data_IF_152712044181
#
_entry.id   IF_152712044181
#
_cell.length_a   1.000
_cell.length_b   1.000
_cell.length_c   1.000
_cell.angle_alpha   90.00
_cell.angle_beta   90.00
_cell.angle_gamma   90.00
#
_symmetry.space_group_name_H-M   'P 1'
#
loop_
_entity.id
_entity.type
_entity.pdbx_description
1 polymer ?
#
# COMPACT_ATOMS: atom_id res chain seq x y z
N UNK A 1 12.72 7.66 -5.87
CA UNK A 1 12.17 5.91 -4.94
C UNK A 1 10.67 6.31 -4.60
N UNK A 2 9.82 5.54 -4.73
CA UNK A 2 8.64 5.60 -5.07
C UNK A 2 7.74 5.12 -3.57
N UNK A 3 6.42 6.15 -3.52
CA UNK A 3 6.26 6.01 -2.23
C UNK A 3 4.67 5.89 -2.67
N UNK A 4 3.98 4.42 -1.82
CA UNK A 4 2.77 3.49 -2.22
C UNK A 4 1.98 3.85 -1.22
N UNK A 5 0.41 4.37 -1.59
CA UNK A 5 -0.60 4.30 -0.11
C UNK A 5 -1.73 3.29 -0.45
N UNK A 6 -2.08 2.59 -0.03
CA UNK A 6 -3.47 1.63 0.06
C UNK A 6 -4.14 2.17 0.44
N UNK A 7 -5.62 2.68 -0.22
CA UNK A 7 -6.54 3.10 0.41
C UNK A 7 -7.33 1.62 1.37
N UNK A 8 -7.39 2.41 2.66
CA UNK A 8 -8.24 0.86 3.67
C UNK A 8 -9.46 1.21 3.72
N UNK A 9 -10.03 -0.21 3.66
CA UNK A 9 -11.39 -0.22 3.14
C UNK A 9 -12.03 -1.06 2.27
N UNK A 10 -12.85 -0.48 1.18
CA UNK A 10 -13.38 -1.58 0.15
C UNK A 10 -12.27 -1.91 -0.94
N UNK A 11 -11.76 -1.25 -0.90
CA UNK A 11 -10.30 -0.84 -2.03
C UNK A 11 -9.05 -1.70 -1.67
N UNK A 12 -9.38 -1.89 -0.17
CA UNK A 12 -7.84 -2.47 0.64
C UNK A 12 -7.53 -3.73 -0.35
N UNK A 13 -8.41 -5.01 0.17
CA UNK A 13 -7.76 -6.52 -0.53
C UNK A 13 -7.98 -6.66 -1.99
N UNK A 14 -8.59 -5.59 -3.32
CA UNK A 14 -8.43 -5.81 -4.38
C UNK A 14 -7.14 -4.94 -4.84
N UNK A 15 -6.59 -3.71 -3.74
CA UNK A 15 -5.53 -3.34 -4.50
C UNK A 15 -4.27 -4.18 -4.05
N UNK A 16 -4.64 -5.20 -2.78
CA UNK A 16 -3.52 -5.77 -2.02
C UNK A 16 -3.19 -6.92 -3.72
N UNK A 17 -4.33 -7.31 -3.60
CA UNK A 17 -4.11 -8.53 -5.05
C UNK A 17 -3.89 -8.23 -6.42
N UNK A 18 -4.00 -6.66 -6.62
CA UNK A 18 -3.84 -6.22 -8.04
C UNK A 18 -1.78 -6.38 -7.81
N UNK A 19 -1.40 -5.83 -6.81
CA UNK A 19 -0.23 -5.75 -6.48
C UNK A 19 0.72 -7.60 -6.71
N UNK A 20 0.11 -8.43 -5.75
CA UNK A 20 0.35 -9.49 -5.53
C UNK A 20 0.40 -10.00 -6.99
N UNK A 21 -0.72 -9.79 -8.17
CA UNK A 21 -1.05 -10.26 -9.73
C UNK A 21 0.35 -9.85 -10.31
N UNK A 22 0.75 -8.52 -10.08
CA UNK A 22 2.28 -7.89 -10.36
C UNK A 22 3.56 -8.57 -10.16
N UNK A 23 3.53 -9.36 -9.56
CA UNK A 23 4.43 -9.95 -8.84
C UNK A 23 5.31 -8.74 -7.92
N UNK A 24 4.29 -8.26 -7.40
CA UNK A 24 4.66 -7.40 -6.45
C UNK A 24 4.13 -7.18 -5.02
N UNK A 25 4.28 -8.75 -4.50
CA UNK A 25 3.28 -8.49 -2.78
C UNK A 25 3.75 -7.95 -1.81
N UNK A 26 2.80 -7.19 -1.35
CA UNK A 26 2.42 -6.94 -0.14
C UNK A 26 2.21 -7.31 0.70
N UNK A 27 3.12 -7.77 1.62
CA UNK A 27 2.73 -8.41 3.19
C UNK A 27 2.02 -7.62 4.07
N UNK A 28 1.64 -7.64 4.55
CA UNK A 28 0.64 -6.85 5.90
C UNK A 28 0.03 -7.68 7.02
N UNK A 29 -0.03 -7.20 7.82
CA UNK A 29 -0.43 -8.06 8.94
C UNK A 29 -1.90 -7.05 9.42
N UNK A 30 -2.96 -7.52 9.99
CA UNK A 30 -4.43 -7.24 9.90
C UNK A 30 -4.72 -5.26 10.35
N UNK A 31 -3.83 -5.26 11.38
CA UNK A 31 -3.67 -4.64 12.23
C UNK A 31 -2.74 -3.18 11.65
N UNK A 32 -1.54 -3.93 10.73
CA UNK A 32 -0.19 -2.85 10.47
C UNK A 32 -0.43 -1.81 9.05
N UNK A 33 -0.34 -0.30 9.65
CA UNK A 33 -0.08 0.35 9.05
C UNK A 33 0.95 0.99 7.98
N UNK A 34 1.83 0.02 8.13
CA UNK A 34 3.33 -0.25 7.47
C UNK A 34 3.69 -1.08 6.84
N UNK A 35 2.73 -1.79 5.62
CA UNK A 35 3.30 -2.97 4.92
C UNK A 35 4.11 -2.93 4.19
N UNK A 36 5.25 -3.91 4.35
CA UNK A 36 6.43 -4.33 3.67
C UNK A 36 5.82 -4.91 2.64
N UNK A 37 7.13 -4.72 0.91
CA UNK A 37 7.37 -5.06 -0.24
C UNK A 37 8.79 -5.10 -0.12
N UNK A 38 9.17 -5.70 -1.15
CA UNK A 38 10.33 -6.12 -1.24
C UNK A 38 10.75 -6.05 -2.97
N UNK A 39 11.00 -4.52 -2.87
CA UNK A 39 11.04 -3.65 -4.50
C UNK A 39 12.01 -2.64 -4.16
N UNK A 40 13.23 -2.68 -5.11
CA UNK A 40 14.42 -1.52 -5.05
C UNK A 40 13.72 -0.26 -5.19
N UNK A 41 12.80 -0.28 -5.99
CA UNK A 41 12.09 0.97 -6.55
C UNK A 41 10.85 1.83 -5.33
N UNK A 42 10.95 0.49 -4.32
CA UNK A 42 9.76 1.54 -3.56
C UNK A 42 10.45 1.06 -1.94
N UNK A 43 10.11 2.80 -1.62
CA UNK A 43 10.78 3.11 -0.72
C UNK A 43 10.24 3.24 0.83
N UNK A 44 8.57 2.98 0.73
CA UNK A 44 7.12 3.07 1.73
C UNK A 44 6.13 2.78 1.05
N UNK A 45 5.27 1.64 1.78
CA UNK A 45 4.07 1.67 1.74
C UNK A 45 3.58 1.89 2.55
N UNK A 46 2.63 2.81 3.14
CA UNK A 46 1.39 2.95 3.88
C UNK A 46 0.07 2.35 3.26
N UNK A 47 -0.87 2.22 4.55
CA UNK A 47 -1.90 2.04 4.43
C UNK A 47 -2.95 3.34 5.47
N UNK A 48 -3.58 3.99 5.04
CA UNK A 48 -4.43 5.43 4.94
C UNK A 48 -5.90 5.16 4.64
N UNK A 49 -6.56 5.93 5.47
CA UNK A 49 -8.01 6.18 5.02
C UNK A 49 -8.04 7.00 3.73
N UNK A 50 -9.10 6.74 2.72
CA UNK A 50 -8.85 7.72 1.44
C UNK A 50 -9.06 9.03 1.61
N UNK A 51 -9.45 9.64 2.79
CA UNK A 51 -10.12 11.44 2.99
C UNK A 51 -8.00 12.11 3.45
N UNK A 52 -7.58 10.72 3.84
CA UNK A 52 -6.09 11.19 4.33
C UNK A 52 -4.90 11.11 2.81
N UNK A 53 -5.47 10.31 1.95
CA UNK A 53 -4.55 9.94 0.69
C UNK A 53 -3.69 10.93 0.07
N UNK A 54 -4.63 12.67 -0.27
CA UNK A 54 -4.26 13.47 -0.97
C UNK A 54 -3.58 14.75 -0.22
N UNK A 55 -3.17 14.56 1.23
CA UNK A 55 -2.66 15.20 2.43
C UNK A 55 -1.23 14.32 1.97
N UNK A 56 -0.96 13.29 1.69
CA UNK A 56 0.10 11.98 2.03
C UNK A 56 1.13 12.31 0.68
N UNK A 57 0.35 12.81 -0.54
CA UNK A 57 0.92 12.18 -1.96
C UNK A 57 1.20 13.67 -2.55
N UNK A 58 0.91 14.79 -1.49
CA UNK A 58 1.45 16.50 -2.38
C UNK A 58 2.69 16.37 -2.17
#
# INVERSE_FOLDING_TARGET
>A
MINIVIPKGSLEEQTLMLFKQADLPIKKTDREYNPKINDPRISKVKVLRPQEIPKYVE
#
